data_IF_342022030330
#
_entry.id   IF_342022030330
#
_cell.length_a   1.000
_cell.length_b   1.000
_cell.length_c   1.000
_cell.angle_alpha   90.00
_cell.angle_beta   90.00
_cell.angle_gamma   90.00
#
_symmetry.space_group_name_H-M   'P 1'
#
loop_
_entity.id
_entity.type
_entity.pdbx_description
1 polymer ?
#
# COMPACT_ATOMS: atom_id res chain seq x y z
N UNK A 1 0.56 -10.19 11.85
CA UNK A 1 -0.02 -10.54 9.99
C UNK A 1 0.71 -9.51 8.94
N UNK A 2 1.29 -10.32 7.70
CA UNK A 2 1.40 -9.64 6.53
C UNK A 2 0.40 -9.44 5.62
N UNK A 3 -0.03 -8.34 5.03
CA UNK A 3 -0.75 -8.05 3.96
C UNK A 3 -0.27 -7.11 2.66
N UNK A 4 -0.16 -7.86 1.61
CA UNK A 4 0.33 -7.65 0.08
C UNK A 4 -0.76 -6.84 -0.63
N UNK A 5 -0.76 -6.40 -1.16
CA UNK A 5 -1.23 -5.62 -2.29
C UNK A 5 -0.20 -5.55 -3.58
N UNK A 6 -0.77 -6.43 -4.77
CA UNK A 6 0.52 -6.39 -5.88
C UNK A 6 -0.47 -5.35 -7.28
N UNK A 7 0.27 -4.17 -7.48
CA UNK A 7 0.18 -3.14 -8.81
C UNK A 7 0.09 -3.59 -9.44
N UNK A 8 -0.32 -3.36 -10.88
CA UNK A 8 0.15 -3.19 -11.95
C UNK A 8 0.35 -1.76 -12.29
N UNK A 9 1.53 -1.30 -12.82
CA UNK A 9 1.65 0.01 -13.09
C UNK A 9 1.65 -0.21 -14.45
N UNK A 10 1.31 0.98 -15.27
CA UNK A 10 1.95 1.41 -16.70
C UNK A 10 3.15 1.47 -16.99
N UNK A 11 3.63 0.82 -18.22
CA UNK A 11 4.84 1.35 -18.28
C UNK A 11 5.62 2.65 -18.29
N UNK A 12 6.48 3.25 -17.55
CA UNK A 12 7.02 4.73 -17.49
C UNK A 12 6.29 5.73 -16.47
N UNK A 13 5.21 5.15 -15.62
CA UNK A 13 4.88 5.75 -14.59
C UNK A 13 5.43 5.09 -12.77
N UNK A 14 5.85 3.71 -13.29
CA UNK A 14 6.49 3.51 -11.64
C UNK A 14 7.37 4.57 -10.51
N UNK A 15 7.45 5.94 -11.27
CA UNK A 15 8.87 6.70 -10.28
C UNK A 15 7.10 7.81 -10.25
N UNK A 16 6.44 7.96 -10.58
CA UNK A 16 4.93 8.85 -10.37
C UNK A 16 4.31 8.07 -9.45
N UNK A 17 4.32 6.62 -9.12
CA UNK A 17 3.55 5.78 -8.10
C UNK A 17 4.35 5.86 -6.92
N UNK A 18 5.70 5.58 -6.84
CA UNK A 18 6.51 6.18 -5.90
C UNK A 18 6.67 7.14 -5.00
N UNK A 19 6.63 8.57 -5.87
CA UNK A 19 6.66 9.82 -5.03
C UNK A 19 4.54 10.04 -4.66
N UNK A 20 3.76 9.37 -5.31
CA UNK A 20 2.45 9.17 -4.70
C UNK A 20 2.17 8.58 -3.35
N UNK A 21 3.26 6.89 -3.38
CA UNK A 21 2.80 6.69 -2.14
C UNK A 21 3.33 7.58 -0.95
N UNK A 22 4.77 8.12 -1.20
CA UNK A 22 6.26 8.33 -0.44
C UNK A 22 5.30 9.01 0.16
N UNK A 23 4.10 10.52 -0.48
CA UNK A 23 3.42 11.15 -0.05
C UNK A 23 2.56 10.94 0.82
N UNK A 24 1.88 9.66 0.73
CA UNK A 24 0.88 8.70 1.61
C UNK A 24 1.42 7.95 2.51
N UNK A 25 2.50 7.66 2.74
CA UNK A 25 2.88 6.78 3.94
C UNK A 25 2.39 7.15 4.94
N UNK A 26 2.82 8.39 5.63
CA UNK A 26 2.35 8.87 6.56
C UNK A 26 0.49 8.45 7.14
N UNK A 27 -0.24 8.25 6.19
CA UNK A 27 -1.62 8.27 6.31
C UNK A 27 -2.25 6.91 7.26
N UNK A 28 -1.42 5.80 6.96
CA UNK A 28 -1.45 4.32 7.68
C UNK A 28 -0.23 4.22 9.10
N UNK A 29 0.60 5.10 8.96
CA UNK A 29 1.36 4.92 10.42
C UNK A 29 0.88 5.57 11.87
N UNK A 30 -0.18 5.99 11.76
CA UNK A 30 -1.38 5.86 12.89
C UNK A 30 -2.25 5.35 13.38
N UNK A 31 -1.86 4.34 12.45
CA UNK A 31 -3.44 3.54 12.10
C UNK A 31 -3.10 1.87 13.85
N UNK A 32 -3.98 1.85 14.42
CA UNK A 32 -3.54 0.95 15.31
C UNK A 32 -3.45 -0.27 15.40
N UNK A 33 -2.40 -0.75 15.37
CA UNK A 33 -2.01 -2.14 15.77
C UNK A 33 -1.16 -1.99 14.33
N UNK A 34 -0.84 -1.17 13.37
CA UNK A 34 0.24 -1.10 12.11
C UNK A 34 1.35 -1.03 12.95
N UNK A 35 2.17 -1.76 11.99
CA UNK A 35 4.08 -1.84 12.27
C UNK A 35 5.14 -1.41 11.16
N UNK A 36 4.50 -1.67 10.07
CA UNK A 36 5.94 -1.34 8.88
C UNK A 36 5.05 -1.20 7.46
N UNK A 37 5.74 -0.57 7.03
CA UNK A 37 5.26 -0.33 5.23
C UNK A 37 6.75 -0.70 4.57
N UNK A 38 6.24 -1.70 3.27
CA UNK A 38 7.44 -1.72 2.56
C UNK A 38 6.44 -1.41 1.20
N UNK A 39 7.01 -0.57 0.21
CA UNK A 39 7.54 -0.85 -1.32
C UNK A 39 8.17 -1.91 -2.44
N UNK A 40 7.95 -2.37 -2.82
CA UNK A 40 8.74 -3.49 -3.55
C UNK A 40 8.88 -3.10 -4.48
N UNK A 41 9.67 -2.50 -5.52
CA UNK A 41 9.70 -2.44 -7.04
C UNK A 41 10.40 -3.16 -7.68
N UNK A 42 9.67 -3.86 -8.63
CA UNK A 42 10.11 -4.82 -9.69
C UNK A 42 11.41 -4.91 -10.40
N UNK A 43 12.16 -5.47 -10.43
CA UNK A 43 13.70 -5.55 -11.16
C UNK A 43 13.48 -6.07 -12.26
N UNK A 44 13.20 -7.67 -11.88
CA UNK A 44 12.62 -8.22 -13.38
C UNK A 44 12.34 -8.29 -14.29
N UNK A 45 12.71 -9.59 -15.42
CA UNK A 45 11.89 -9.32 -17.04
C UNK A 45 10.88 -9.58 -16.70
N UNK A 46 10.29 -10.92 -15.83
CA UNK A 46 9.46 -11.09 -16.09
C UNK A 46 8.07 -10.74 -15.07
N UNK A 47 8.58 -10.37 -13.81
CA UNK A 47 7.35 -9.50 -13.14
C UNK A 47 7.76 -7.83 -13.12
N UNK A 48 6.47 -7.85 -13.01
CA UNK A 48 6.23 -6.06 -13.42
C UNK A 48 5.13 -5.30 -12.44
N UNK A 49 5.09 -5.99 -11.48
CA UNK A 49 3.74 -5.76 -10.57
C UNK A 49 4.70 -4.77 -9.32
N UNK A 50 4.58 -3.70 -8.83
CA UNK A 50 4.60 -3.19 -7.22
C UNK A 50 4.22 -3.96 -6.61
N UNK A 51 4.82 -4.44 -5.50
CA UNK A 51 4.20 -4.56 -3.91
C UNK A 51 4.03 -3.69 -3.49
N UNK A 52 3.09 -3.56 -2.46
CA UNK A 52 2.76 -2.72 -1.22
C UNK A 52 2.67 -3.64 -0.25
N UNK A 53 3.69 -3.84 0.83
CA UNK A 53 3.61 -4.90 2.04
C UNK A 53 3.74 -3.81 3.33
N UNK A 54 2.31 -4.14 4.20
CA UNK A 54 2.54 -3.97 5.67
C UNK A 54 2.14 -5.15 6.06
N UNK A 55 2.74 -4.57 7.64
CA UNK A 55 2.86 -5.17 8.37
C UNK A 55 1.76 -5.10 9.83
N UNK A 56 1.47 -6.19 10.29
CA UNK A 56 0.04 -5.35 11.32
C UNK A 56 0.28 -6.38 12.55
N UNK A 57 0.00 -5.73 14.25
CA UNK A 57 0.17 -6.68 14.97
C UNK A 57 -1.36 -7.60 14.96
N UNK A 58 -2.35 -8.00 14.61
CA UNK A 58 -3.61 -8.67 14.31
C UNK A 58 -4.38 -8.39 12.91
N UNK A 59 -5.08 -9.49 12.78
CA UNK A 59 -6.35 -9.53 11.30
C UNK A 59 -6.86 -8.56 11.63
N UNK A 60 -7.47 -8.60 12.86
CA UNK A 60 -8.38 -7.54 12.73
C UNK A 60 -8.01 -6.00 13.22
N UNK A 61 -6.79 -5.84 13.31
CA UNK A 61 -6.36 -4.43 13.59
C UNK A 61 -6.21 -3.78 12.23
N UNK A 62 -6.46 -5.23 11.02
CA UNK A 62 -6.16 -4.42 9.19
C UNK A 62 -7.81 -4.18 9.22
N UNK A 63 -7.79 -5.33 9.54
CA UNK A 63 -10.03 -5.29 8.94
C UNK A 63 -10.15 -3.68 9.68
N UNK A 64 -9.83 -3.40 10.70
CA UNK A 64 -10.84 -2.45 11.19
C UNK A 64 -9.93 -0.99 10.05
N UNK A 65 -8.74 -1.01 10.06
CA UNK A 65 -7.83 -0.11 9.18
C UNK A 65 -8.84 0.17 7.77
N UNK A 66 -9.12 -1.14 6.99
CA UNK A 66 -9.57 -1.22 5.98
C UNK A 66 -11.08 -0.66 5.67
N UNK A 67 -11.74 -0.73 6.88
CA UNK A 67 -13.19 -0.19 6.85
C UNK A 67 -13.36 1.11 7.66
N UNK A 68 -12.01 2.27 7.71
CA UNK A 68 -12.07 3.17 8.26
C UNK A 68 -12.34 4.21 6.90
N UNK A 69 -12.53 5.36 7.76
CA UNK A 69 -12.58 6.84 7.09
C UNK A 69 -11.09 7.16 6.10
N UNK A 70 -10.31 6.82 6.92
CA UNK A 70 -9.36 7.00 6.06
C UNK A 70 -8.59 5.65 5.05
N UNK A 71 -8.86 5.17 4.73
CA UNK A 71 -8.38 3.72 4.46
C UNK A 71 -9.50 4.34 2.57
N UNK A 72 -10.50 4.92 2.89
CA UNK A 72 -11.65 5.51 1.57
C UNK A 72 -10.63 6.50 1.13
N UNK A 73 -10.02 7.48 1.76
CA UNK A 73 -9.18 8.71 1.37
C UNK A 73 -8.03 8.46 0.44
N UNK A 74 -7.51 6.98 0.64
CA UNK A 74 -6.37 6.66 -0.16
C UNK A 74 -6.89 5.26 -1.23
N UNK A 75 -7.80 4.93 -0.96
CA UNK A 75 -8.19 3.77 -2.17
C UNK A 75 -9.80 4.20 -2.51
N UNK A 76 -9.92 5.46 -2.76
CA UNK A 76 -11.46 5.96 -3.42
C UNK A 76 -11.66 5.44 -4.57
N UNK A 77 -12.57 5.09 -5.08
CA UNK A 77 -13.10 4.56 -6.55
C UNK A 77 -12.45 5.38 -8.18
N UNK A 78 -11.85 4.32 -8.41
CA UNK A 78 -11.59 4.11 -10.09
C UNK A 78 -13.19 4.01 -10.11
N UNK A 79 -13.41 5.17 -11.04
CA UNK A 79 -14.58 5.71 -11.66
C UNK A 79 -14.35 4.49 -12.83
#
# INVERSE_FOLDING_TARGET
>A
VVRINAIEVPEGLGATLEERFAARLHAVDQAPGFRGFEMLRPTGEAEKRYFIVTHWATAEDFDNWVNSADFAKGHGHAD
#
